data_IF_890506726167
#
_entry.id   IF_890506726167
#
_cell.length_a   1.000
_cell.length_b   1.000
_cell.length_c   1.000
_cell.angle_alpha   90.00
_cell.angle_beta   90.00
_cell.angle_gamma   90.00
#
_symmetry.space_group_name_H-M   'P 1'
#
loop_
_entity.id
_entity.type
_entity.pdbx_description
1 polymer ?
#
# COMPACT_ATOMS: atom_id res chain seq x y z
N UNK A 1 9.96 -0.93 22.48
CA UNK A 1 8.82 -1.76 21.74
C UNK A 1 8.69 -0.59 20.30
N UNK A 2 9.20 -1.74 18.96
CA UNK A 2 9.34 -1.00 17.85
C UNK A 2 7.34 -0.91 17.19
N UNK A 3 7.55 0.44 17.09
CA UNK A 3 5.94 1.23 16.38
C UNK A 3 5.95 0.93 15.05
N UNK A 4 5.99 -0.68 14.10
CA UNK A 4 5.86 -0.61 12.97
C UNK A 4 4.44 -0.18 12.72
N UNK A 5 4.46 1.12 12.04
CA UNK A 5 3.55 1.78 11.38
C UNK A 5 2.83 0.74 10.44
N UNK A 6 1.47 1.06 10.23
CA UNK A 6 0.99 0.43 8.94
C UNK A 6 1.28 0.55 7.75
N UNK A 7 1.60 1.24 7.24
CA UNK A 7 2.50 1.91 6.25
C UNK A 7 3.32 0.97 6.06
N UNK A 8 4.44 0.70 6.99
CA UNK A 8 5.67 -0.12 6.66
C UNK A 8 5.55 -1.47 6.75
N UNK A 9 3.91 -1.88 7.39
CA UNK A 9 3.57 -3.17 6.83
C UNK A 9 3.47 -3.62 5.72
N UNK A 10 2.67 -2.43 5.00
CA UNK A 10 2.03 -2.86 3.83
C UNK A 10 3.34 -2.48 2.25
N UNK A 11 4.51 -1.75 2.85
CA UNK A 11 5.71 -1.84 2.28
C UNK A 11 6.56 -2.88 2.35
N UNK A 12 6.63 -3.64 3.33
CA UNK A 12 6.95 -4.72 3.84
C UNK A 12 6.85 -6.21 3.09
N UNK A 13 5.08 -6.13 2.54
CA UNK A 13 4.37 -7.26 2.35
C UNK A 13 4.57 -7.11 0.83
N UNK A 14 4.78 -6.13 -0.17
CA UNK A 14 4.73 -5.51 -1.36
C UNK A 14 6.16 -6.46 -2.01
N UNK A 15 6.97 -6.19 -0.69
CA UNK A 15 8.35 -6.45 -1.08
C UNK A 15 8.67 -8.29 -1.03
N UNK A 16 7.96 -8.31 -0.03
CA UNK A 16 8.12 -10.26 0.10
C UNK A 16 7.38 -10.96 -1.07
N UNK A 17 6.26 -10.07 -1.48
CA UNK A 17 5.17 -10.34 -2.70
C UNK A 17 6.26 -10.48 -4.28
N UNK A 18 7.03 -9.72 -4.39
CA UNK A 18 7.77 -9.32 -5.60
C UNK A 18 9.00 -10.68 -5.37
N UNK A 19 9.33 -10.89 -4.38
CA UNK A 19 10.58 -12.14 -4.21
C UNK A 19 9.95 -13.25 -4.42
N UNK A 20 8.74 -13.46 -4.13
CA UNK A 20 8.18 -14.75 -4.18
C UNK A 20 7.30 -15.20 -5.45
N UNK A 21 7.31 -14.06 -6.18
CA UNK A 21 7.03 -13.91 -7.47
C UNK A 21 7.67 -15.11 -8.60
N UNK A 22 8.74 -15.55 -8.28
CA UNK A 22 9.62 -16.50 -8.92
C UNK A 22 9.30 -18.41 -9.04
N UNK A 23 8.50 -18.70 -8.17
CA UNK A 23 8.41 -20.05 -7.59
C UNK A 23 7.17 -20.85 -7.90
N UNK A 24 6.62 -21.97 -8.42
CA UNK A 24 5.40 -22.18 -8.40
C UNK A 24 4.42 -21.76 -9.14
N UNK A 25 4.45 -21.57 -10.47
CA UNK A 25 2.97 -20.50 -10.57
C UNK A 25 1.64 -20.39 -10.45
N UNK A 26 1.08 -21.79 -10.05
CA UNK A 26 0.03 -21.32 -9.89
C UNK A 26 -0.80 -21.36 -8.20
N UNK A 27 0.43 -22.13 -7.83
CA UNK A 27 0.10 -21.59 -6.33
C UNK A 27 0.76 -20.26 -5.73
N UNK A 28 1.28 -20.09 -6.21
CA UNK A 28 1.93 -18.64 -6.19
C UNK A 28 1.30 -17.39 -7.05
N UNK A 29 0.34 -17.89 -7.72
CA UNK A 29 -0.85 -16.90 -8.25
C UNK A 29 -2.01 -17.02 -7.17
N UNK A 30 -2.18 -18.26 -6.77
CA UNK A 30 -3.30 -17.84 -5.41
C UNK A 30 -2.93 -17.03 -4.33
N UNK A 31 -1.63 -17.27 -4.20
CA UNK A 31 -1.13 -16.53 -2.54
C UNK A 31 -1.00 -15.29 -2.91
N UNK A 32 -0.64 -14.60 -4.22
CA UNK A 32 -0.87 -13.47 -4.25
C UNK A 32 -2.04 -13.03 -4.46
N UNK A 33 -2.59 -13.51 -4.90
CA UNK A 33 -4.22 -12.76 -5.46
C UNK A 33 -4.41 -12.78 -3.69
N UNK A 34 -4.57 -13.73 -3.23
CA UNK A 34 -5.26 -13.66 -1.42
C UNK A 34 -4.24 -12.32 -0.67
N UNK A 35 -3.49 -12.08 -1.11
CA UNK A 35 -2.47 -10.98 0.09
C UNK A 35 -2.96 -9.58 -0.86
N UNK A 36 -2.91 -9.51 -2.20
CA UNK A 36 -3.31 -8.60 -3.16
C UNK A 36 -5.17 -8.19 -2.55
N UNK A 37 -6.34 -9.21 -2.32
CA UNK A 37 -7.10 -8.88 -1.30
C UNK A 37 -7.20 -8.36 -0.35
N UNK A 38 -6.35 -8.87 0.74
CA UNK A 38 -6.02 -8.22 1.76
C UNK A 38 -5.17 -6.80 1.42
N UNK A 39 -4.88 -6.30 0.99
CA UNK A 39 -4.38 -4.76 0.45
C UNK A 39 -5.44 -4.05 0.04
N UNK A 40 -6.18 -4.62 -0.94
CA UNK A 40 -7.53 -3.93 -1.37
C UNK A 40 -8.40 -3.24 0.06
N UNK A 41 -8.86 -4.79 1.02
CA UNK A 41 -9.72 -4.06 1.84
C UNK A 41 -9.13 -3.88 2.91
N UNK A 42 -7.95 -3.33 3.16
CA UNK A 42 -7.62 -2.49 3.78
C UNK A 42 -7.49 -1.21 3.38
N UNK A 43 -7.36 -1.16 2.00
CA UNK A 43 -7.36 0.19 1.78
C UNK A 43 -8.62 0.64 1.36
N UNK A 44 -9.71 0.03 1.21
CA UNK A 44 -10.97 0.74 0.70
C UNK A 44 -11.76 0.82 2.30
N UNK A 45 -11.43 -0.18 3.63
CA UNK A 45 -11.91 0.52 4.59
C UNK A 45 -11.25 1.78 5.27
N UNK A 46 -9.59 2.22 5.03
CA UNK A 46 -9.36 3.43 4.85
C UNK A 46 -10.07 4.53 4.31
N UNK A 47 -10.56 4.02 2.97
CA UNK A 47 -11.11 5.32 2.22
C UNK A 47 -12.67 5.53 2.96
N UNK A 48 -13.28 3.87 3.31
CA UNK A 48 -14.65 4.39 4.08
C UNK A 48 -14.27 5.29 5.65
N UNK A 49 -13.44 5.31 6.01
CA UNK A 49 -13.45 5.71 7.15
C UNK A 49 -13.57 4.80 8.46
N UNK A 50 -13.91 3.43 8.19
CA UNK A 50 -13.47 2.28 9.31
C UNK A 50 -12.64 1.95 9.85
N UNK A 51 -11.41 2.40 9.82
CA UNK A 51 -10.46 2.57 10.18
C UNK A 51 -9.02 3.61 10.43
N UNK A 52 -8.38 3.99 11.93
CA UNK A 52 -8.38 5.12 12.07
C UNK A 52 -6.09 4.77 11.78
N UNK A 53 -5.72 5.30 11.23
CA UNK A 53 -4.11 5.52 11.01
C UNK A 53 -3.49 6.38 12.15
N UNK A 54 -2.86 5.56 12.98
CA UNK A 54 -2.34 6.17 14.31
C UNK A 54 -3.07 6.55 15.25
N UNK A 55 -4.37 6.07 15.50
CA UNK A 55 -5.19 6.79 16.05
C UNK A 55 -6.02 7.82 15.61
N UNK A 56 -5.71 8.27 14.07
CA UNK A 56 -6.28 9.85 13.65
C UNK A 56 -7.12 8.88 12.91
N UNK A 57 -7.97 9.85 12.13
CA UNK A 57 -8.94 9.66 11.23
C UNK A 57 -8.05 10.36 10.12
N UNK A 58 -8.09 9.49 8.94
CA UNK A 58 -7.90 10.09 7.42
C UNK A 58 -8.30 11.68 6.84
N UNK A 59 -7.74 12.22 6.51
CA UNK A 59 -8.11 13.26 5.93
C UNK A 59 -8.84 13.34 4.31
N UNK A 60 -9.30 14.19 3.63
CA UNK A 60 -9.53 14.12 2.12
C UNK A 60 -8.72 13.25 1.69
N UNK A 61 -7.64 13.93 1.30
CA UNK A 61 -6.41 14.07 0.67
C UNK A 61 -5.38 12.66 0.66
N UNK A 62 -5.74 12.43 1.91
CA UNK A 62 -4.98 10.98 2.51
C UNK A 62 -6.33 9.82 2.12
N UNK A 63 -7.80 9.96 2.01
CA UNK A 63 -8.19 9.06 1.88
C UNK A 63 -8.52 8.62 -0.35
N UNK A 64 -8.15 10.39 -0.40
CA UNK A 64 -8.00 10.22 -2.05
C UNK A 64 -6.92 8.88 -2.58
N UNK A 65 -5.57 9.24 -1.90
CA UNK A 65 -4.82 8.49 -2.15
C UNK A 65 -4.82 6.60 -2.06
N UNK A 66 -5.74 6.43 -1.12
CA UNK A 66 -5.81 5.60 -0.23
C UNK A 66 -6.97 4.79 -1.77
N UNK A 67 -7.96 5.05 -2.22
CA UNK A 67 -8.59 5.12 -2.97
C UNK A 67 -7.38 4.97 -4.30
N UNK A 68 -7.10 5.45 -4.90
CA UNK A 68 -5.73 5.10 -5.54
C UNK A 68 -5.50 3.79 -5.72
N UNK A 69 -4.65 3.56 -4.56
CA UNK A 69 -4.29 2.33 -4.01
C UNK A 69 -4.87 1.12 -4.23
N UNK A 70 -6.59 1.15 -3.62
CA UNK A 70 -7.46 -0.21 -4.11
C UNK A 70 -7.71 -0.23 -5.74
N UNK A 71 -8.11 1.25 -6.57
CA UNK A 71 -8.12 1.12 -7.46
C UNK A 71 -7.04 0.19 -8.59
N UNK A 72 -5.48 0.59 -8.12
CA UNK A 72 -4.53 -0.04 -8.55
C UNK A 72 -4.36 -1.53 -8.09
N UNK A 73 -4.92 -1.52 -6.96
CA UNK A 73 -4.63 -3.16 -6.15
C UNK A 73 -5.80 -3.84 -7.02
N UNK A 74 -7.28 -3.45 -6.99
CA UNK A 74 -7.57 -4.55 -8.02
C UNK A 74 -7.70 -4.42 -9.49
N UNK A 75 -6.64 -3.31 -10.13
CA UNK A 75 -6.33 -3.79 -11.43
C UNK A 75 -5.05 -4.72 -11.43
N UNK A 76 -4.31 -4.71 -10.17
CA UNK A 76 -3.30 -6.13 -10.47
C UNK A 76 -3.70 -7.40 -10.19
N UNK A 77 -5.07 -7.36 -9.24
CA UNK A 77 -5.67 -8.67 -8.95
C UNK A 77 -6.54 -9.21 -10.85
N UNK A 78 -7.37 -8.42 -11.01
CA UNK A 78 -7.25 -8.42 -12.27
C UNK A 78 -6.52 -8.98 -13.55
N UNK A 79 -5.08 -8.36 -13.22
CA UNK A 79 -3.96 -8.93 -14.44
C UNK A 79 -3.30 -10.18 -13.69
N UNK A 80 -3.32 -10.61 -12.77
CA UNK A 80 -2.90 -12.31 -12.36
C UNK A 80 -4.43 -12.53 -12.13
N UNK A 81 -5.29 -12.26 -12.07
CA UNK A 81 -6.38 -13.36 -12.55
C UNK A 81 -6.89 -13.48 -13.88
N UNK A 82 -5.96 -13.23 -14.75
CA UNK A 82 -6.27 -13.19 -16.32
C UNK A 82 -5.07 -14.28 -17.02
N UNK A 83 -3.58 -13.95 -16.49
CA UNK A 83 -2.67 -14.58 -17.05
C UNK A 83 -1.37 -14.36 -16.15
N UNK A 84 -0.63 -15.06 -15.93
CA UNK A 84 0.55 -14.47 -14.82
C UNK A 84 1.84 -14.33 -16.00
N UNK A 85 1.86 -12.79 -16.27
CA UNK A 85 2.83 -12.43 -16.62
C UNK A 85 3.84 -11.94 -16.02
N UNK A 86 5.21 -12.46 -15.29
CA UNK A 86 5.83 -11.88 -14.23
C UNK A 86 6.10 -10.68 -14.71
N UNK A 87 6.95 -10.06 -15.78
CA UNK A 87 6.73 -8.88 -16.07
C UNK A 87 6.23 -7.56 -15.85
N UNK A 88 4.87 -8.04 -16.17
CA UNK A 88 3.49 -6.76 -15.68
C UNK A 88 3.50 -6.83 -14.81
N UNK A 89 3.11 -7.78 -13.62
CA UNK A 89 2.81 -7.87 -12.38
C UNK A 89 4.43 -7.29 -11.77
N UNK A 90 5.80 -7.02 -11.97
CA UNK A 90 6.74 -6.54 -11.39
C UNK A 90 6.69 -4.75 -11.93
N UNK A 91 6.06 -4.55 -12.82
CA UNK A 91 5.83 -3.06 -13.34
C UNK A 91 5.05 -3.21 -12.44
N UNK A 92 3.27 -3.58 -11.85
CA UNK A 92 2.01 -3.02 -11.24
C UNK A 92 2.79 -3.17 -9.86
N UNK A 93 3.51 -4.20 -9.33
CA UNK A 93 3.68 -3.62 -7.81
C UNK A 93 4.76 -2.91 -7.72
N UNK A 94 5.74 -2.52 -8.61
CA UNK A 94 6.46 -0.98 -8.61
C UNK A 94 5.99 0.00 -8.08
N UNK A 95 4.63 0.29 -9.49
CA UNK A 95 3.98 1.21 -9.00
C UNK A 95 3.19 1.28 -7.52
N UNK A 96 2.67 0.58 -6.97
CA UNK A 96 2.34 0.35 -6.02
C UNK A 96 3.25 0.66 -5.02
N UNK A 97 4.65 0.29 -5.13
CA UNK A 97 5.13 0.79 -4.25
C UNK A 97 5.77 2.28 -3.91
N UNK A 98 5.53 2.62 -5.34
CA UNK A 98 5.65 3.98 -5.74
C UNK A 98 4.87 5.05 -4.87
N UNK A 99 3.58 4.58 -5.21
CA UNK A 99 2.21 5.61 -4.55
C UNK A 99 2.63 5.56 -3.04
N UNK A 100 2.88 4.49 -2.33
CA UNK A 100 2.79 3.96 -0.56
C UNK A 100 4.31 5.06 -0.23
N UNK A 101 5.12 5.17 -1.06
CA UNK A 101 6.40 5.59 -0.77
C UNK A 101 6.17 7.00 -1.05
N UNK A 102 5.25 7.74 -2.30
CA UNK A 102 4.63 9.19 -2.11
C UNK A 102 3.57 9.27 -0.52
N UNK A 103 3.03 8.64 0.28
CA UNK A 103 2.57 8.85 0.81
C UNK A 103 3.15 8.98 2.53
N UNK A 104 4.33 7.84 2.64
CA UNK A 104 5.52 8.30 3.37
C UNK A 104 6.21 10.05 3.56
N UNK A 105 6.15 9.89 2.30
CA UNK A 105 7.12 11.50 2.38
C UNK A 105 5.99 12.30 2.76
N UNK A 106 4.46 12.58 2.15
CA UNK A 106 4.19 13.11 2.48
C UNK A 106 3.97 13.11 4.48
N UNK A 107 4.06 12.27 5.00
CA UNK A 107 3.75 12.21 6.27
C UNK A 107 4.94 12.93 7.17
N UNK A 108 6.52 12.66 6.24
CA UNK A 108 7.59 12.99 6.85
C UNK A 108 7.70 14.70 7.28
N UNK A 109 6.82 14.78 5.70
CA UNK A 109 6.95 16.58 4.94
C UNK A 109 6.22 17.32 6.35
N UNK A 110 5.15 16.79 6.61
CA UNK A 110 4.04 17.13 7.74
C UNK A 110 4.63 17.20 9.14
N UNK A 111 5.38 16.00 9.26
CA UNK A 111 6.17 16.14 10.68
C UNK A 111 6.84 16.97 10.73
N UNK A 112 8.12 17.41 9.90
CA UNK A 112 8.46 18.36 9.97
C UNK A 112 8.55 19.75 9.95
N UNK A 113 7.11 20.24 9.10
CA UNK A 113 6.23 21.38 9.24
C UNK A 113 6.04 21.54 10.52
N UNK A 114 5.56 19.97 11.30
CA UNK A 114 5.01 20.65 12.88
C UNK A 114 6.04 20.95 14.02
N UNK A 115 7.24 20.20 13.57
CA UNK A 115 8.76 20.50 14.03
C UNK A 115 8.69 22.00 14.03
N UNK A 116 9.03 22.79 12.56
CA UNK A 116 9.29 23.97 12.69
C UNK A 116 8.20 24.79 13.28
N UNK A 117 7.05 24.56 13.10
CA UNK A 117 6.39 25.58 13.79
C UNK A 117 6.13 25.54 15.31
N UNK A 118 6.46 24.87 15.56
CA UNK A 118 6.98 24.41 17.42
C UNK A 118 8.22 24.99 18.13
N UNK A 119 9.08 24.80 17.62
CA UNK A 119 10.69 25.64 17.30
C UNK A 119 10.53 27.27 17.34
N UNK A 120 9.87 27.59 16.73
CA UNK A 120 9.39 29.25 16.07
C UNK A 120 8.99 29.99 17.39
N UNK A 121 8.16 29.51 18.31
CA UNK A 121 7.70 30.47 19.41
C UNK A 121 8.15 30.48 20.70
#
# INVERSE_FOLDING_TARGET
MVKVTKPAKISRRITLLTETVKVDTQRLRVKILRELEVIFDDAARLVRGEVTVDGAALTMQERQLWARIAGYTAQVMQSVAKGFDEREIDEMLSALKNAIDAINRLKADKEREAEEKASGN
#
